data_IF_257908086997
#
_entry.id   IF_257908086997
#
_cell.length_a   1.000
_cell.length_b   1.000
_cell.length_c   1.000
_cell.angle_alpha   90.00
_cell.angle_beta   90.00
_cell.angle_gamma   90.00
#
_symmetry.space_group_name_H-M   'P 1'
#
loop_
_entity.id
_entity.type
_entity.pdbx_description
1 polymer ?
#
# COMPACT_ATOMS: atom_id res chain seq x y z
N UNK A 1 -2.93 17.01 25.99
CA UNK A 1 -3.33 15.65 25.49
C UNK A 1 -3.08 15.49 24.12
N UNK A 2 -1.97 15.17 23.41
CA UNK A 2 -2.03 15.34 21.48
C UNK A 2 -3.17 14.55 20.61
N UNK A 3 -3.74 15.57 20.37
CA UNK A 3 -5.20 14.94 19.45
C UNK A 3 -4.18 13.75 18.60
N UNK A 4 -4.85 12.66 18.21
CA UNK A 4 -4.81 11.30 17.66
C UNK A 4 -5.17 11.88 16.15
N UNK A 5 -4.37 12.48 15.16
CA UNK A 5 -5.12 12.96 14.20
C UNK A 5 -5.53 12.11 13.01
N UNK A 6 -6.42 11.71 12.82
CA UNK A 6 -7.09 10.26 12.38
C UNK A 6 -6.39 10.72 10.70
N UNK A 7 -5.32 10.50 9.97
CA UNK A 7 -4.22 10.25 8.87
C UNK A 7 -5.26 9.55 7.80
N UNK A 8 -6.59 9.96 7.25
CA UNK A 8 -7.48 9.86 6.53
C UNK A 8 -6.63 9.28 5.15
N UNK A 9 -6.91 8.19 4.83
CA UNK A 9 -6.68 8.38 3.10
C UNK A 9 -5.41 7.14 2.65
N UNK A 10 -4.79 7.20 1.57
CA UNK A 10 -4.04 6.44 0.79
C UNK A 10 -2.82 7.09 0.98
N UNK A 11 -1.71 6.92 2.06
CA UNK A 11 -0.45 7.54 2.54
C UNK A 11 0.45 7.34 1.29
N UNK A 12 0.67 6.42 0.40
CA UNK A 12 1.37 6.10 -0.22
C UNK A 12 0.78 5.08 -1.87
N UNK A 13 0.98 4.98 -2.91
CA UNK A 13 1.01 4.04 -3.96
C UNK A 13 2.25 4.02 -5.10
N UNK A 14 2.01 3.06 -5.52
CA UNK A 14 2.98 2.76 -6.60
C UNK A 14 2.55 1.39 -7.24
N UNK A 15 2.78 2.38 -8.66
CA UNK A 15 2.76 1.09 -9.94
C UNK A 15 3.58 -0.01 -10.38
N UNK A 16 3.32 -1.40 -10.61
CA UNK A 16 4.26 -2.21 -11.12
C UNK A 16 4.58 -1.69 -12.37
N UNK A 17 5.88 -2.13 -13.25
CA UNK A 17 5.97 -1.59 -14.10
C UNK A 17 5.23 -2.03 -15.22
N UNK A 18 4.99 -2.89 -15.52
CA UNK A 18 3.56 -3.20 -16.77
C UNK A 18 2.69 -3.03 -16.31
N UNK A 19 2.10 -2.01 -15.41
CA UNK A 19 0.94 -1.65 -14.93
C UNK A 19 -0.06 -2.44 -14.63
N UNK A 20 -0.08 -3.89 -14.42
CA UNK A 20 -1.07 -4.86 -14.07
C UNK A 20 -1.27 -4.62 -12.47
N UNK A 21 0.02 -4.52 -11.53
CA UNK A 21 -0.49 -3.62 -10.06
C UNK A 21 -0.29 -2.63 -9.69
N UNK A 22 -1.09 -2.51 -8.52
CA UNK A 22 -0.91 -1.45 -7.52
C UNK A 22 -0.51 -1.88 -6.33
N UNK A 23 0.08 -1.12 -5.90
CA UNK A 23 0.50 -1.06 -4.10
C UNK A 23 -0.06 -0.25 -3.80
N UNK A 24 -0.75 0.10 -2.75
CA UNK A 24 -1.28 1.60 -1.53
C UNK A 24 -0.75 1.00 -0.50
N UNK A 25 -0.33 2.27 0.82
CA UNK A 25 -0.59 1.92 2.19
C UNK A 25 -1.50 3.38 2.32
N UNK A 26 -2.16 2.22 3.47
CA UNK A 26 -2.83 3.31 4.28
C UNK A 26 -2.33 4.24 5.47
N UNK A 27 -2.51 4.96 5.63
CA UNK A 27 -1.90 5.83 6.71
C UNK A 27 -2.33 5.76 7.83
N UNK A 28 -3.73 5.29 8.09
CA UNK A 28 -4.12 4.67 9.15
C UNK A 28 -3.59 3.08 9.95
N UNK A 29 -3.13 2.31 8.65
CA UNK A 29 -2.98 1.14 8.62
C UNK A 29 -1.61 0.70 8.20
N UNK A 30 -0.14 1.68 8.83
CA UNK A 30 1.08 1.61 7.88
C UNK A 30 2.02 0.28 8.07
N UNK A 31 1.22 -0.89 8.96
CA UNK A 31 2.31 -2.09 8.65
C UNK A 31 1.27 -2.64 7.36
N UNK A 32 0.90 -2.14 6.76
CA UNK A 32 0.00 -3.47 5.78
C UNK A 32 -0.06 -2.75 4.35
N UNK A 33 0.49 -3.58 3.54
CA UNK A 33 0.58 -3.49 2.25
C UNK A 33 -0.53 -4.04 1.12
N UNK A 34 -0.72 -3.28 0.30
CA UNK A 34 -2.56 -3.96 -0.31
C UNK A 34 -1.78 -3.96 -1.61
N UNK A 35 -2.05 -4.95 -2.51
CA UNK A 35 -1.51 -5.46 -3.84
C UNK A 35 -2.62 -5.49 -4.52
N UNK A 36 -3.61 -4.54 -5.42
CA UNK A 36 -4.51 -4.65 -6.20
C UNK A 36 -4.01 -5.22 -7.79
N UNK A 37 -4.84 -5.96 -8.49
CA UNK A 37 -4.74 -6.65 -9.66
C UNK A 37 -5.82 -5.60 -10.10
N UNK A 38 -4.73 -4.81 -11.36
CA UNK A 38 -6.03 -4.10 -12.12
C UNK A 38 -6.91 -4.09 -13.10
N UNK A 39 -6.79 -5.13 -14.05
CA UNK A 39 -7.18 -6.13 -14.70
C UNK A 39 -8.48 -6.50 -14.34
N UNK A 40 -8.84 -6.78 -12.99
CA UNK A 40 -10.00 -7.35 -12.48
C UNK A 40 -10.40 -6.68 -11.32
N UNK A 41 -9.69 -5.26 -11.41
CA UNK A 41 -9.95 -4.06 -10.32
C UNK A 41 -10.25 -4.93 -8.86
N UNK A 42 -9.55 -5.84 -8.40
CA UNK A 42 -9.24 -6.72 -6.94
C UNK A 42 -8.48 -6.55 -6.30
N UNK A 43 -9.18 -6.95 -5.42
CA UNK A 43 -7.66 -7.04 -3.91
C UNK A 43 -6.74 -8.23 -4.56
N UNK A 44 -5.92 -8.23 -4.66
CA UNK A 44 -5.16 -9.81 -4.80
C UNK A 44 -4.70 -9.92 -3.66
N UNK A 45 -3.68 -9.42 -2.79
CA UNK A 45 -3.25 -9.74 -1.86
C UNK A 45 -2.97 -8.40 -0.72
N UNK A 46 -2.98 -8.67 0.66
CA UNK A 46 -2.63 -8.04 2.01
C UNK A 46 -1.15 -8.61 2.52
N UNK A 47 0.27 -7.76 2.40
CA UNK A 47 1.21 -8.33 3.21
C UNK A 47 1.14 -7.21 4.37
N UNK A 48 1.48 -8.23 5.68
CA UNK A 48 1.46 -8.01 6.55
C UNK A 48 2.75 -7.47 7.10
N UNK A 49 3.23 -6.28 7.70
CA UNK A 49 5.02 -5.90 8.49
C UNK A 49 4.30 -6.35 10.18
N UNK A 50 5.42 -6.48 10.86
CA UNK A 50 5.70 -6.56 12.43
C UNK A 50 5.70 -5.28 12.28
N UNK A 51 6.61 -4.30 11.61
CA UNK A 51 6.58 -2.38 11.77
C UNK A 51 6.04 -1.95 10.59
N UNK A 52 5.95 -0.65 11.08
CA UNK A 52 5.68 0.42 10.03
C UNK A 52 6.29 0.26 8.89
N UNK A 53 5.78 -0.09 7.80
CA UNK A 53 6.30 -0.13 5.96
C UNK A 53 7.35 1.65 5.83
N UNK A 54 8.78 1.25 5.77
CA UNK A 54 8.79 2.83 5.32
C UNK A 54 9.33 3.32 4.08
N UNK A 55 9.23 2.08 3.35
CA UNK A 55 9.47 2.35 2.08
C UNK A 55 9.17 1.21 0.87
N UNK A 56 8.74 0.69 -0.33
CA UNK A 56 8.18 0.51 -1.23
C UNK A 56 8.74 0.51 -2.25
N UNK A 57 9.63 -0.72 -3.28
CA UNK A 57 9.80 -1.12 -4.86
C UNK A 57 9.08 -1.98 -5.45
N UNK A 58 8.53 -1.74 -6.52
CA UNK A 58 8.45 -3.18 -7.30
C UNK A 58 9.97 -3.38 -7.98
N UNK A 59 10.40 -4.61 -8.48
CA UNK A 59 11.31 -4.97 -8.91
C UNK A 59 11.45 -4.46 -10.12
N UNK A 60 12.69 -3.94 -10.79
CA UNK A 60 12.80 -3.69 -12.45
C UNK A 60 12.38 -5.13 -13.08
N UNK A 61 12.23 -4.65 -14.41
CA UNK A 61 11.26 -5.89 -15.31
C UNK A 61 13.12 -6.55 -15.67
#
# INVERSE_FOLDING_TARGET
MAEHQLQLGIGHACWSPDSRFLVTINANQPHSVWVWDMATMELSAVLSHQQAVKDMQWAPQ
#
